data_IF_703615605756
#
_entry.id   IF_703615605756
#
_cell.length_a   1.000
_cell.length_b   1.000
_cell.length_c   1.000
_cell.angle_alpha   90.00
_cell.angle_beta   90.00
_cell.angle_gamma   90.00
#
_symmetry.space_group_name_H-M   'P 1'
#
loop_
_entity.id
_entity.type
_entity.pdbx_description
1 polymer ?
#
# COMPACT_ATOMS: atom_id res chain seq x y z
N UNK A 1 19.64 11.44 -37.52
CA UNK A 1 19.72 12.51 -36.40
C UNK A 1 18.86 11.80 -35.08
N UNK A 2 19.64 11.70 -34.75
CA UNK A 2 19.50 11.07 -33.14
C UNK A 2 18.80 11.90 -32.75
N UNK A 3 17.47 11.36 -32.23
CA UNK A 3 15.84 11.70 -32.18
C UNK A 3 15.83 11.31 -30.18
N UNK A 4 16.60 12.54 -30.13
CA UNK A 4 17.02 12.93 -28.31
C UNK A 4 15.62 12.63 -27.75
N UNK A 5 15.78 11.35 -27.08
CA UNK A 5 14.46 11.75 -25.75
C UNK A 5 14.40 12.88 -25.47
N UNK A 6 13.27 13.39 -25.21
CA UNK A 6 13.00 14.58 -24.86
C UNK A 6 12.76 14.73 -23.92
N UNK A 7 13.45 15.83 -23.19
CA UNK A 7 13.07 16.16 -21.28
C UNK A 7 11.24 16.28 -20.92
N UNK A 8 10.62 16.49 -22.41
CA UNK A 8 8.91 16.45 -22.02
C UNK A 8 8.65 15.67 -22.03
N UNK A 9 8.92 14.36 -22.97
CA UNK A 9 8.47 13.37 -23.17
C UNK A 9 8.67 12.05 -21.47
N UNK A 10 9.77 12.58 -20.92
CA UNK A 10 9.65 11.41 -19.87
C UNK A 10 8.97 12.40 -18.79
N UNK A 11 8.78 13.62 -18.46
CA UNK A 11 7.58 14.15 -17.37
C UNK A 11 6.46 13.38 -18.13
N UNK A 12 6.16 13.37 -19.46
CA UNK A 12 4.65 13.00 -19.97
C UNK A 12 4.43 11.14 -19.18
N UNK A 13 5.39 10.91 -19.24
CA UNK A 13 5.55 9.30 -18.80
C UNK A 13 5.41 9.08 -17.33
N UNK A 14 6.14 9.82 -16.93
CA UNK A 14 6.45 10.20 -15.29
C UNK A 14 5.04 10.02 -14.78
N UNK A 15 4.05 11.39 -15.36
CA UNK A 15 2.38 11.34 -14.63
C UNK A 15 1.81 10.59 -14.83
N UNK A 16 2.03 10.07 -15.95
CA UNK A 16 1.55 8.91 -16.78
C UNK A 16 1.47 6.95 -15.54
N UNK A 17 2.63 7.01 -15.42
CA UNK A 17 3.18 6.42 -14.16
C UNK A 17 2.14 6.14 -12.92
N UNK A 18 2.33 7.66 -12.43
CA UNK A 18 1.64 8.00 -10.97
C UNK A 18 0.32 7.82 -11.41
N UNK A 19 -0.56 8.54 -12.10
CA UNK A 19 -1.91 7.87 -12.56
C UNK A 19 -2.52 6.40 -12.97
N UNK A 20 -1.41 5.64 -12.85
CA UNK A 20 -1.93 4.56 -13.42
C UNK A 20 -1.60 3.35 -11.90
N UNK A 21 -0.55 3.94 -11.18
CA UNK A 21 -0.14 3.66 -9.57
C UNK A 21 -1.29 3.96 -8.87
N UNK A 22 -1.39 5.22 -8.89
CA UNK A 22 -2.34 5.87 -7.69
C UNK A 22 -3.36 5.14 -6.97
N UNK A 23 -4.48 4.79 -7.96
CA UNK A 23 -6.08 3.77 -7.68
C UNK A 23 -5.38 2.88 -6.75
N UNK A 24 -4.22 2.24 -6.74
CA UNK A 24 -3.62 1.01 -6.39
C UNK A 24 -3.14 1.26 -5.44
N UNK A 25 -2.39 2.55 -5.43
CA UNK A 25 -1.92 2.71 -4.35
C UNK A 25 -2.54 3.31 -3.17
N UNK A 26 -3.75 4.32 -3.45
CA UNK A 26 -4.89 4.20 -2.51
C UNK A 26 -5.46 3.45 -1.98
N UNK A 27 -5.53 2.40 -2.19
CA UNK A 27 -5.91 0.91 -0.79
C UNK A 27 -5.32 0.63 0.18
N UNK A 28 -3.88 1.10 0.03
CA UNK A 28 -2.96 1.29 1.36
C UNK A 28 -3.02 2.22 2.31
N UNK A 29 -3.71 3.87 1.77
CA UNK A 29 -4.47 4.50 2.77
C UNK A 29 -5.54 4.84 3.29
N UNK A 30 -5.94 3.06 3.51
CA UNK A 30 -6.84 2.54 3.99
C UNK A 30 -6.12 2.28 5.38
N UNK A 31 -5.05 1.59 5.67
CA UNK A 31 -4.36 0.98 6.65
C UNK A 31 -3.14 2.15 7.14
N UNK A 32 -2.72 2.66 6.56
CA UNK A 32 -1.29 3.27 6.88
C UNK A 32 -2.07 4.93 6.80
N UNK A 33 -1.32 5.93 8.38
CA UNK A 33 -1.88 7.72 8.03
C UNK A 33 -0.57 8.23 8.37
N UNK A 34 0.43 7.63 7.47
CA UNK A 34 1.59 8.19 7.25
C UNK A 34 2.71 7.60 6.35
N UNK A 35 2.85 8.15 5.15
CA UNK A 35 4.36 7.63 4.60
C UNK A 35 5.39 8.14 4.63
N UNK A 36 6.72 8.23 5.98
CA UNK A 36 7.56 8.57 5.92
C UNK A 36 8.15 8.81 4.49
N UNK A 37 8.65 9.99 4.13
CA UNK A 37 9.68 10.11 3.26
C UNK A 37 11.32 10.01 4.26
N UNK A 38 11.73 9.68 4.69
CA UNK A 38 13.03 9.89 4.86
C UNK A 38 14.04 9.42 4.20
N UNK A 39 15.48 10.57 4.25
CA UNK A 39 16.68 10.10 3.46
C UNK A 39 17.52 9.53 3.69
N UNK A 40 17.09 8.36 4.36
CA UNK A 40 17.71 7.07 5.15
C UNK A 40 18.35 6.20 3.83
N UNK A 41 19.84 5.62 4.34
CA UNK A 41 20.35 4.52 3.50
C UNK A 41 19.52 3.58 2.82
N UNK A 42 20.08 2.62 1.68
CA UNK A 42 19.13 0.96 1.61
C UNK A 42 19.75 0.26 2.47
N UNK A 43 18.72 -0.26 3.00
CA UNK A 43 18.92 -1.22 4.31
C UNK A 43 18.99 -0.23 5.69
N UNK A 44 19.10 0.66 5.92
CA UNK A 44 18.78 1.38 6.89
C UNK A 44 17.50 0.95 7.45
N UNK A 45 16.97 1.57 8.70
CA UNK A 45 15.48 1.62 9.53
C UNK A 45 15.01 3.11 9.72
N UNK A 46 13.95 3.08 9.22
CA UNK A 46 13.62 4.85 9.46
C UNK A 46 12.75 4.48 10.67
N UNK A 47 13.10 5.57 11.51
CA UNK A 47 11.98 5.54 12.40
C UNK A 47 10.85 6.01 12.51
N UNK A 48 9.60 5.55 12.64
CA UNK A 48 8.16 6.01 12.68
C UNK A 48 8.02 5.93 13.78
N UNK A 49 7.17 7.50 14.54
CA UNK A 49 6.90 7.69 15.87
C UNK A 49 5.66 7.25 16.31
N UNK A 50 5.17 6.26 16.57
CA UNK A 50 3.89 5.98 17.18
C UNK A 50 3.22 6.65 18.66
N UNK A 51 2.58 7.59 18.27
CA UNK A 51 1.80 8.02 19.75
C UNK A 51 0.68 7.74 20.15
N UNK A 52 1.06 7.19 21.56
CA UNK A 52 -0.25 6.28 22.39
C UNK A 52 -0.92 7.58 23.75
N UNK A 53 -1.24 7.58 23.45
CA UNK A 53 -2.41 8.54 24.56
C UNK A 53 -3.71 7.76 25.24
N UNK A 54 -3.45 7.73 26.26
CA UNK A 54 -4.23 7.13 27.56
C UNK A 54 -4.72 8.25 28.32
N UNK A 55 -6.10 8.01 28.67
CA UNK A 55 -7.48 9.37 29.14
C UNK A 55 -6.67 8.84 30.37
N UNK A 56 -6.43 9.46 31.31
CA UNK A 56 -6.74 8.80 33.17
C UNK A 56 -7.88 10.23 33.57
N UNK A 57 -7.94 9.36 34.98
CA UNK A 57 -9.41 10.36 35.53
C UNK A 57 -8.94 11.19 36.45
N UNK A 58 -9.13 12.39 36.65
CA UNK A 58 -9.02 13.70 37.56
C UNK A 58 -9.42 13.10 38.70
N UNK A 59 -8.82 12.61 39.61
CA UNK A 59 -8.86 12.65 40.75
C UNK A 59 -8.14 13.67 41.84
N UNK A 60 -9.33 13.66 42.57
CA UNK A 60 -9.01 15.00 43.73
C UNK A 60 -7.82 14.81 44.78
N UNK A 61 -7.29 13.62 44.54
CA UNK A 61 -5.86 13.60 45.13
C UNK A 61 -4.46 13.25 44.18
N UNK A 62 -4.86 13.51 43.25
CA UNK A 62 -3.79 13.74 42.09
C UNK A 62 -3.50 14.26 41.31
N UNK A 63 -4.52 15.50 41.12
CA UNK A 63 -4.71 16.54 40.58
C UNK A 63 -4.21 16.19 39.02
N UNK A 64 -3.61 16.91 38.50
CA UNK A 64 -2.95 16.95 37.26
C UNK A 64 -1.81 16.08 36.80
N UNK A 65 -1.85 14.76 37.15
CA UNK A 65 -0.65 13.69 37.29
C UNK A 65 -0.53 13.85 35.34
N UNK A 66 0.78 13.69 34.75
CA UNK A 66 0.93 13.10 33.41
C UNK A 66 0.33 11.75 33.31
N UNK A 67 -0.27 12.12 32.23
CA UNK A 67 -0.67 10.90 31.61
C UNK A 67 0.81 10.22 31.06
N UNK A 68 0.55 9.07 30.97
CA UNK A 68 2.20 8.06 30.96
C UNK A 68 1.97 8.02 28.73
N UNK A 69 1.78 9.53 28.34
CA UNK A 69 2.20 9.22 26.73
C UNK A 69 3.10 8.58 26.26
N UNK A 70 3.42 7.72 25.43
CA UNK A 70 4.50 6.68 25.62
C UNK A 70 4.40 7.32 23.72
N UNK A 71 6.00 7.09 23.62
CA UNK A 71 6.26 7.45 21.97
C UNK A 71 7.48 6.02 22.20
N UNK A 72 7.00 5.18 20.92
CA UNK A 72 7.59 4.25 20.31
C UNK A 72 7.87 4.31 18.98
N UNK A 73 9.69 4.61 19.05
CA UNK A 73 9.75 4.68 17.93
C UNK A 73 9.61 2.97 17.06
N UNK A 74 8.91 3.06 15.73
CA UNK A 74 8.89 1.85 15.22
C UNK A 74 10.19 1.82 14.15
N UNK A 75 10.81 0.90 14.15
CA UNK A 75 12.08 0.58 12.76
C UNK A 75 11.33 -0.06 11.80
N UNK A 76 10.98 0.78 10.37
CA UNK A 76 10.75 0.35 8.99
C UNK A 76 12.33 -0.15 8.23
N UNK A 77 12.58 -1.01 8.12
CA UNK A 77 13.62 -1.21 6.99
C UNK A 77 13.23 -1.28 5.76
N UNK A 78 14.43 -0.40 5.36
CA UNK A 78 13.66 -0.34 3.35
C UNK A 78 14.46 -1.72 2.78
N UNK A 79 13.68 -2.85 2.29
CA UNK A 79 14.82 -4.04 2.31
C UNK A 79 13.76 -4.21 0.81
N UNK A 80 12.85 -3.91 0.46
CA UNK A 80 12.51 -3.75 -1.10
C UNK A 80 12.44 -3.02 -1.90
N UNK A 81 13.23 -3.04 -2.93
CA UNK A 81 13.02 -2.71 -4.06
C UNK A 81 13.09 -3.37 -5.47
N UNK A 82 11.36 -2.82 -5.68
CA UNK A 82 10.81 -3.15 -7.00
C UNK A 82 11.18 -2.14 -7.62
N UNK A 83 11.51 -2.65 -8.94
CA UNK A 83 11.81 -2.25 -10.75
C UNK A 83 11.03 -2.68 -11.98
N UNK A 84 10.69 -2.22 -12.26
CA UNK A 84 10.03 -2.37 -13.87
C UNK A 84 10.92 -1.54 -14.90
N UNK A 85 11.81 -2.51 -15.66
CA UNK A 85 12.54 -1.98 -16.90
C UNK A 85 12.08 -2.10 -18.24
N UNK A 86 12.30 -1.46 -18.96
CA UNK A 86 12.05 -1.75 -20.35
C UNK A 86 13.25 -1.62 -21.37
N UNK A 87 13.09 -1.77 -22.39
CA UNK A 87 14.40 -2.25 -23.02
C UNK A 87 14.26 -1.88 -24.48
N UNK A 88 14.69 -1.23 -25.12
CA UNK A 88 14.57 -1.33 -26.94
C UNK A 88 16.07 -1.25 -26.88
N UNK A 89 15.92 -1.67 -28.32
CA UNK A 89 16.85 -1.74 -29.67
C UNK A 89 16.90 -0.88 -30.40
N UNK A 90 19.08 -0.28 -31.16
CA UNK A 90 18.60 0.84 -31.60
C UNK A 90 17.87 0.65 -33.36
N UNK A 91 17.36 -0.51 -33.50
CA UNK A 91 16.95 -1.13 -34.46
C UNK A 91 15.21 -0.93 -34.71
N UNK A 92 14.90 -1.13 -33.21
CA UNK A 92 13.52 -0.77 -33.25
C UNK A 92 13.13 0.53 -32.84
N UNK A 93 14.08 1.81 -32.43
CA UNK A 93 14.04 2.68 -32.30
C UNK A 93 14.09 3.71 -33.91
N UNK A 94 14.86 3.38 -34.75
CA UNK A 94 15.26 4.09 -35.81
C UNK A 94 13.94 3.75 -36.67
N UNK A 95 13.24 2.49 -36.56
CA UNK A 95 11.86 2.34 -37.00
C UNK A 95 10.09 2.93 -36.71
N UNK A 96 10.33 2.77 -35.25
CA UNK A 96 9.55 3.89 -34.60
C UNK A 96 10.08 5.17 -34.31
N UNK A 97 8.70 6.08 -33.70
CA UNK A 97 8.85 7.11 -32.99
C UNK A 97 8.88 6.44 -31.59
N UNK A 98 9.81 6.72 -30.74
CA UNK A 98 9.78 6.23 -29.42
C UNK A 98 8.73 7.14 -28.37
N UNK A 99 8.73 8.27 -28.58
CA UNK A 99 7.26 8.82 -27.77
C UNK A 99 6.00 7.78 -27.40
N UNK A 100 5.55 7.37 -28.33
CA UNK A 100 4.33 6.75 -28.38
C UNK A 100 4.54 5.48 -27.57
N UNK A 101 5.78 5.13 -27.54
CA UNK A 101 6.04 3.62 -26.58
C UNK A 101 6.43 3.99 -25.39
N UNK A 102 6.81 5.18 -24.65
CA UNK A 102 7.13 5.20 -23.67
C UNK A 102 6.00 5.76 -22.85
N UNK A 103 5.11 6.32 -23.76
CA UNK A 103 3.73 6.83 -23.50
C UNK A 103 2.78 5.50 -22.83
N UNK A 104 3.02 4.64 -23.63
CA UNK A 104 1.90 3.61 -23.31
C UNK A 104 2.47 2.42 -22.61
N UNK A 105 3.69 2.48 -22.39
CA UNK A 105 4.26 1.56 -21.31
C UNK A 105 4.46 1.96 -19.94
N UNK A 106 4.14 3.56 -19.64
CA UNK A 106 4.58 4.23 -18.46
C UNK A 106 3.32 3.57 -17.60
N UNK A 107 1.81 3.56 -18.23
CA UNK A 107 1.00 2.93 -17.10
C UNK A 107 1.17 1.47 -16.80
N UNK A 108 1.61 0.55 -17.83
CA UNK A 108 1.91 -0.65 -17.36
C UNK A 108 2.91 -0.78 -16.65
N UNK A 109 4.12 0.11 -16.41
CA UNK A 109 5.05 -0.07 -15.63
C UNK A 109 4.49 0.56 -13.65
N UNK A 110 3.88 1.24 -13.87
CA UNK A 110 3.21 2.12 -12.62
C UNK A 110 2.35 1.27 -11.89
N UNK A 111 1.30 0.41 -12.83
CA UNK A 111 0.42 -1.21 -12.45
C UNK A 111 1.21 -1.60 -11.92
N UNK A 112 2.37 -2.45 -12.60
CA UNK A 112 3.27 -3.60 -12.09
C UNK A 112 3.88 -2.64 -10.39
N UNK A 113 4.49 -1.92 -10.42
CA UNK A 113 5.58 -1.59 -9.31
C UNK A 113 4.49 -1.45 -8.30
N UNK A 114 3.25 -0.80 -8.42
CA UNK A 114 1.94 -0.30 -7.33
C UNK A 114 1.10 -2.07 -6.96
N UNK A 115 0.62 -3.11 -7.68
CA UNK A 115 0.82 -4.23 -7.32
C UNK A 115 1.53 -4.91 -6.72
N UNK A 116 3.05 -5.16 -7.50
CA UNK A 116 4.07 -5.76 -6.16
C UNK A 116 4.08 -4.94 -4.72
N UNK A 117 3.48 -4.16 -4.81
CA UNK A 117 4.00 -3.45 -3.09
C UNK A 117 3.05 -3.73 -2.68
N UNK A 118 1.58 -3.72 -2.89
CA UNK A 118 0.76 -4.09 -2.44
C UNK A 118 0.44 -5.55 -2.10
N UNK A 119 0.79 -6.32 -2.86
CA UNK A 119 0.88 -7.60 -2.87
C UNK A 119 1.53 -8.36 -1.52
N UNK A 120 2.80 -7.71 -1.41
CA UNK A 120 3.89 -7.90 -0.61
C UNK A 120 3.21 -7.02 0.68
N UNK A 121 2.58 -5.90 0.74
CA UNK A 121 1.66 -5.62 2.55
C UNK A 121 0.66 -6.90 2.62
N UNK A 122 0.21 -7.00 1.69
CA UNK A 122 -1.10 -8.05 1.73
C UNK A 122 -0.67 -8.93 2.32
N UNK A 123 0.62 -9.86 1.51
CA UNK A 123 1.35 -10.89 2.41
C UNK A 123 1.67 -10.57 3.52
N UNK A 124 2.50 -9.78 4.01
CA UNK A 124 2.54 -9.51 5.58
C UNK A 124 1.30 -9.81 6.17
N UNK A 125 0.06 -9.78 6.31
CA UNK A 125 -0.94 -10.14 7.03
C UNK A 125 -1.08 -11.55 6.72
N UNK A 126 -0.55 -12.38 5.93
CA UNK A 126 -0.58 -13.89 6.13
C UNK A 126 0.48 -14.36 7.34
N UNK A 127 1.53 -13.91 7.88
CA UNK A 127 1.72 -13.88 9.37
C UNK A 127 0.99 -14.03 10.39
N UNK A 128 1.28 -15.55 11.06
CA UNK A 128 0.71 -15.71 12.31
C UNK A 128 0.30 -14.49 13.31
N UNK A 129 1.10 -13.73 13.04
CA UNK A 129 1.42 -12.26 13.69
C UNK A 129 0.03 -11.53 14.26
N UNK A 130 -1.49 -12.08 13.97
CA UNK A 130 -2.61 -11.72 13.83
C UNK A 130 -2.47 -11.33 15.76
N UNK A 131 -3.52 -9.85 15.91
CA UNK A 131 -3.50 -9.86 17.04
C UNK A 131 -4.34 -11.13 17.98
N UNK A 132 -5.49 -11.52 16.93
CA UNK A 132 -6.76 -12.74 18.02
C UNK A 132 -7.55 -12.79 16.38
N UNK A 133 -7.72 -13.45 16.89
CA UNK A 133 -8.86 -14.13 15.61
C UNK A 133 -10.47 -14.14 15.84
N UNK A 134 -11.31 -13.34 14.88
CA UNK A 134 -12.68 -13.71 14.93
C UNK A 134 -13.28 -14.59 14.19
N UNK A 135 -14.48 -15.25 14.90
CA UNK A 135 -14.83 -16.43 13.75
C UNK A 135 -16.35 -16.14 13.30
N UNK A 136 -16.04 -16.23 11.86
CA UNK A 136 -17.13 -16.16 11.06
C UNK A 136 -17.69 -17.53 9.85
N UNK A 137 -18.92 -17.62 9.92
CA UNK A 137 -18.78 -18.39 8.76
C UNK A 137 -18.71 -17.27 7.36
N UNK A 138 -18.93 -16.41 7.41
CA UNK A 138 -19.59 -15.44 6.16
C UNK A 138 -20.08 -15.71 5.17
N UNK A 139 -21.46 -15.87 5.23
CA UNK A 139 -22.51 -16.41 4.81
C UNK A 139 -23.72 -15.82 4.63
N UNK A 140 -24.28 -15.40 5.78
CA UNK A 140 -24.66 -14.05 5.89
C UNK A 140 -24.43 -12.81 6.28
N UNK A 141 -25.72 -11.95 6.09
CA UNK A 141 -25.69 -10.58 6.99
C UNK A 141 -25.26 -10.23 8.24
N UNK A 142 -25.66 -11.65 9.01
CA UNK A 142 -25.83 -11.96 10.56
C UNK A 142 -24.42 -12.28 10.77
N UNK A 143 -23.61 -12.98 9.64
CA UNK A 143 -22.28 -13.50 9.94
C UNK A 143 -21.39 -12.71 10.14
N UNK A 144 -21.50 -11.60 8.99
CA UNK A 144 -20.83 -10.13 8.82
C UNK A 144 -21.00 -9.20 10.15
N UNK A 145 -22.23 -9.29 10.45
CA UNK A 145 -22.73 -8.31 11.68
C UNK A 145 -21.87 -9.00 12.75
N UNK A 146 -21.40 -10.24 12.69
CA UNK A 146 -20.98 -11.02 14.41
C UNK A 146 -19.36 -10.69 14.54
N UNK A 147 -18.55 -10.13 13.01
CA UNK A 147 -17.39 -10.03 13.02
C UNK A 147 -17.12 -8.34 13.69
N UNK A 148 -18.33 -7.52 13.89
CA UNK A 148 -18.17 -6.30 13.87
C UNK A 148 -18.53 -6.02 15.53
N UNK A 149 -19.37 -7.38 15.83
CA UNK A 149 -19.46 -7.48 17.55
C UNK A 149 -18.23 -7.91 18.10
N UNK A 150 -17.62 -8.80 17.51
CA UNK A 150 -16.59 -9.15 17.97
C UNK A 150 -15.39 -8.24 17.87
N UNK A 151 -15.48 -7.19 17.11
CA UNK A 151 -14.08 -5.84 16.99
C UNK A 151 -14.23 -5.09 18.13
N UNK A 152 -15.82 -4.64 18.25
CA UNK A 152 -16.24 -4.06 19.22
C UNK A 152 -15.83 -4.91 20.96
N UNK A 153 -16.19 -5.87 21.11
CA UNK A 153 -15.59 -6.40 21.96
C UNK A 153 -13.80 -6.76 22.67
N UNK A 154 -13.70 -6.50 21.63
CA UNK A 154 -11.39 -6.80 21.67
C UNK A 154 -11.31 -4.74 21.35
N UNK A 155 -12.14 -4.37 21.45
CA UNK A 155 -12.04 -2.92 21.98
C UNK A 155 -11.40 -1.96 20.98
N UNK A 156 -11.88 -2.75 19.55
CA UNK A 156 -11.67 -1.81 18.65
C UNK A 156 -13.15 -1.18 18.07
N UNK A 157 -12.62 0.28 17.31
CA UNK A 157 -14.07 1.47 17.19
C UNK A 157 -14.18 0.51 15.48
N UNK A 158 -14.57 -0.43 14.93
CA UNK A 158 -15.00 -0.19 13.85
C UNK A 158 -15.32 0.58 12.55
N UNK A 159 -15.89 2.12 12.91
CA UNK A 159 -15.44 3.25 12.20
C UNK A 159 -13.97 3.56 11.86
N UNK A 160 -13.30 2.74 12.14
CA UNK A 160 -12.12 3.35 12.00
C UNK A 160 -11.03 1.81 11.68
N UNK A 161 -11.82 0.78 11.23
CA UNK A 161 -10.95 -0.23 10.87
C UNK A 161 -11.68 -0.84 9.36
N UNK A 162 -10.53 -1.74 8.69
CA UNK A 162 -11.00 -2.16 7.35
C UNK A 162 -11.25 -3.11 7.31
N UNK A 163 -12.25 -3.82 6.72
CA UNK A 163 -12.66 -5.06 6.81
C UNK A 163 -11.87 -5.88 5.22
N UNK A 164 -10.94 -6.40 5.18
CA UNK A 164 -10.31 -7.40 3.85
C UNK A 164 -10.82 -8.60 3.51
N UNK A 165 -11.82 -8.66 2.80
CA UNK A 165 -12.38 -10.42 2.69
C UNK A 165 -11.62 -10.92 1.49
N UNK A 166 -11.82 -12.27 1.86
CA UNK A 166 -11.08 -13.33 0.40
C UNK A 166 -12.12 -13.26 -0.41
N UNK A 167 -11.90 -13.23 -1.64
CA UNK A 167 -13.01 -12.63 -3.26
C UNK A 167 -14.18 -14.04 -3.07
N UNK A 168 -14.29 -14.99 -2.03
CA UNK A 168 -15.44 -15.88 -1.57
C UNK A 168 -16.00 -15.35 -1.02
N UNK A 169 -15.70 -14.88 0.31
CA UNK A 169 -16.61 -14.18 1.02
C UNK A 169 -17.20 -12.88 1.14
N UNK A 170 -16.45 -12.08 -0.18
CA UNK A 170 -16.79 -10.52 -0.83
C UNK A 170 -17.77 -11.09 -1.38
N UNK A 171 -17.89 -11.98 -2.46
CA UNK A 171 -18.78 -12.24 -3.50
C UNK A 171 -20.30 -12.82 -2.87
N UNK A 172 -20.06 -13.84 -1.54
CA UNK A 172 -21.33 -13.77 -0.95
C UNK A 172 -21.48 -12.36 -0.01
N UNK A 173 -20.84 -11.43 0.52
CA UNK A 173 -21.33 -10.08 1.11
C UNK A 173 -21.90 -9.75 0.35
N UNK A 174 -21.69 -9.53 -1.34
CA UNK A 174 -22.09 -8.90 -2.74
C UNK A 174 -23.41 -9.62 -2.64
N UNK A 175 -23.55 -10.64 -2.51
CA UNK A 175 -24.74 -11.33 -2.77
C UNK A 175 -25.99 -11.08 -1.68
N UNK A 176 -25.33 -10.92 -0.45
CA UNK A 176 -26.24 -10.71 0.93
C UNK A 176 -26.85 -8.95 0.40
N UNK A 177 -26.40 -7.97 0.27
CA UNK A 177 -26.34 -6.96 -0.35
C UNK A 177 -27.96 -6.32 -0.67
N UNK A 178 -28.93 -5.61 -0.52
CA UNK A 178 -30.07 -5.17 -1.15
C UNK A 178 -29.32 -4.28 -2.36
N UNK A 179 -30.22 -4.79 -3.73
CA UNK A 179 -29.65 -3.75 -5.08
C UNK A 179 -30.06 -2.06 -4.79
N UNK A 180 -30.59 -1.56 -3.67
CA UNK A 180 -30.27 -0.50 -3.68
C UNK A 180 -28.86 0.33 -2.90
N UNK A 181 -28.33 -0.73 -2.07
CA UNK A 181 -26.79 -0.63 -1.70
C UNK A 181 -25.81 -0.76 -3.06
N UNK A 182 -26.24 -1.39 -3.93
CA UNK A 182 -25.38 -1.87 -5.03
C UNK A 182 -25.75 -0.62 -5.76
N UNK A 183 -26.61 0.32 -6.11
CA UNK A 183 -27.24 1.23 -6.55
C UNK A 183 -25.48 2.12 -6.90
N UNK A 184 -24.93 2.47 -6.22
CA UNK A 184 -23.68 2.53 -6.32
C UNK A 184 -22.44 2.18 -7.63
N UNK A 185 -22.72 1.35 -8.89
CA UNK A 185 -21.86 1.15 -9.42
C UNK A 185 -20.47 1.09 -9.08
N UNK A 186 -19.69 2.22 -8.27
CA UNK A 186 -18.29 1.86 -7.61
C UNK A 186 -18.14 0.87 -6.75
N UNK A 187 -18.92 0.45 -6.58
CA UNK A 187 -18.71 -0.75 -5.01
C UNK A 187 -18.39 -2.03 -6.08
N UNK A 188 -19.25 -2.23 -6.76
CA UNK A 188 -19.09 -3.54 -7.99
C UNK A 188 -17.68 -3.23 -8.72
N UNK A 189 -17.72 -2.08 -9.04
CA UNK A 189 -16.20 -1.63 -10.02
C UNK A 189 -14.96 -1.69 -9.68
N UNK A 190 -15.16 -1.29 -8.36
CA UNK A 190 -13.69 -1.17 -7.90
C UNK A 190 -13.03 -2.16 -6.64
N UNK A 191 -14.27 -3.35 -6.29
CA UNK A 191 -14.25 -4.17 -5.11
C UNK A 191 -14.33 -3.34 -3.88
N UNK A 192 -14.99 -2.33 -3.76
CA UNK A 192 -14.58 -1.55 -2.47
C UNK A 192 -16.47 -1.52 -2.17
N UNK A 193 -16.97 -1.94 -1.30
CA UNK A 193 -17.79 -1.14 -0.52
C UNK A 193 -17.53 -0.48 0.52
N UNK A 194 -18.24 1.01 0.03
CA UNK A 194 -17.93 2.38 1.50
C UNK A 194 -18.33 1.51 2.69
N UNK A 195 -18.75 2.58 3.49
CA UNK A 195 -18.88 2.28 5.01
C UNK A 195 -20.02 1.30 5.28
N UNK A 196 -19.88 0.26 5.38
CA UNK A 196 -20.56 -1.12 5.66
C UNK A 196 -20.66 -1.87 7.11
N UNK A 197 -21.40 -1.77 7.80
CA UNK A 197 -21.62 -3.03 8.80
C UNK A 197 -21.23 -1.88 10.40
N UNK A 198 -20.77 -0.48 10.15
CA UNK A 198 -19.90 0.72 10.37
C UNK A 198 -18.64 0.35 10.87
N UNK A 199 -18.04 -0.49 9.61
CA UNK A 199 -16.99 -0.48 8.89
C UNK A 199 -16.27 0.64 8.37
N UNK A 200 -15.43 1.41 8.61
CA UNK A 200 -14.75 2.41 7.60
C UNK A 200 -14.67 2.46 6.20
N UNK A 201 -14.18 0.93 5.42
CA UNK A 201 -14.58 0.05 4.40
C UNK A 201 -14.45 -1.35 4.08
N UNK A 202 -15.23 -1.86 3.23
CA UNK A 202 -14.90 -3.35 3.01
C UNK A 202 -14.55 -3.41 1.77
N UNK A 203 -13.57 -4.23 1.73
CA UNK A 203 -12.87 -4.03 0.54
C UNK A 203 -12.77 -6.07 0.34
N UNK A 204 -12.64 -6.12 -1.32
CA UNK A 204 -12.11 -7.48 -1.64
C UNK A 204 -10.32 -7.47 -1.28
N UNK A 205 -9.84 -8.82 -1.12
CA UNK A 205 -8.06 -8.76 -1.08
C UNK A 205 -7.39 -8.48 -2.41
N UNK A 206 -7.01 -7.85 -2.43
CA UNK A 206 -6.34 -7.05 -3.73
C UNK A 206 -5.17 -7.67 -4.26
N UNK A 207 -5.04 -8.02 -5.13
CA UNK A 207 -3.84 -8.50 -6.09
C UNK A 207 -3.77 -10.50 -5.69
N UNK A 208 -5.22 -10.71 -5.91
CA UNK A 208 -5.77 -12.03 -5.45
C UNK A 208 -4.60 -13.16 -4.39
N UNK A 209 -4.24 -12.01 -3.46
CA UNK A 209 -3.94 -12.69 -2.23
C UNK A 209 -4.75 -13.55 -1.44
N UNK A 210 -5.01 -14.46 -1.23
CA UNK A 210 -5.95 -15.36 -0.56
C UNK A 210 -5.46 -16.00 0.72
N UNK A 211 -6.07 -15.52 1.84
CA UNK A 211 -5.59 -16.03 3.23
C UNK A 211 -5.66 -17.12 3.39
N UNK A 212 -4.79 -18.40 3.29
CA UNK A 212 -5.32 -19.42 2.65
C UNK A 212 -5.89 -20.35 4.05
N UNK A 213 -6.03 -20.33 5.45
CA UNK A 213 -6.80 -20.22 6.09
C UNK A 213 -8.42 -19.67 6.66
N UNK A 214 -8.46 -18.33 6.56
CA UNK A 214 -9.11 -17.22 6.94
C UNK A 214 -9.73 -16.93 5.80
N UNK A 215 -10.93 -16.49 6.19
CA UNK A 215 -12.46 -15.78 5.41
C UNK A 215 -11.55 -14.06 5.25
N UNK A 216 -10.41 -13.85 5.76
CA UNK A 216 -10.56 -12.22 5.69
C UNK A 216 -9.78 -11.65 7.04
N UNK A 217 -9.49 -10.53 6.76
CA UNK A 217 -9.04 -9.70 8.06
C UNK A 217 -9.11 -8.30 8.40
N UNK A 218 -9.49 -7.78 9.90
CA UNK A 218 -10.08 -6.83 10.31
C UNK A 218 -8.73 -5.72 11.00
N UNK A 219 -8.42 -4.87 10.11
CA UNK A 219 -7.42 -3.79 10.12
C UNK A 219 -7.62 -2.57 10.19
N UNK A 220 -7.09 -2.16 11.59
CA UNK A 220 -7.61 -0.62 12.11
C UNK A 220 -6.50 -0.10 11.42
N UNK A 221 -7.34 1.29 11.51
CA UNK A 221 -6.51 2.57 10.53
C UNK A 221 -5.03 2.68 11.04
N UNK A 222 -3.80 2.75 10.52
CA UNK A 222 -2.64 2.99 11.17
C UNK A 222 -1.62 1.80 11.95
N UNK A 223 -2.14 0.26 11.33
CA UNK A 223 -1.48 -0.37 11.49
C UNK A 223 -0.49 -0.61 10.71
N UNK A 224 -0.62 -0.25 8.94
CA UNK A 224 0.82 -0.15 8.40
C UNK A 224 1.31 1.11 8.86
N UNK A 225 2.65 0.71 9.32
CA UNK A 225 3.45 2.02 8.62
C UNK A 225 4.30 1.75 7.53
N UNK A 226 4.57 2.73 6.35
CA UNK A 226 4.98 2.61 5.30
C UNK A 226 6.22 3.80 4.96
N UNK A 227 7.39 3.42 4.69
CA UNK A 227 8.63 4.43 4.16
C UNK A 227 8.89 3.77 2.45
N UNK A 228 8.89 5.18 1.94
CA UNK A 228 9.77 5.02 0.60
C UNK A 228 10.37 5.84 0.20
N UNK A 229 11.78 5.30 -0.33
CA UNK A 229 12.64 6.37 -0.79
C UNK A 229 13.27 5.82 -2.70
N UNK A 230 13.58 7.02 -3.34
CA UNK A 230 14.75 7.17 -4.24
C UNK A 230 15.44 6.32 -4.21
N UNK A 231 16.13 5.76 -5.45
CA UNK A 231 17.27 5.33 -5.18
C UNK A 231 18.24 6.19 -5.94
N UNK A 232 19.08 6.84 -6.00
CA UNK A 232 19.68 7.67 -6.41
C UNK A 232 20.74 7.20 -7.16
N UNK A 233 21.44 7.60 -8.20
CA UNK A 233 22.08 6.51 -9.62
C UNK A 233 23.84 6.82 -8.44
N UNK A 234 24.74 6.10 -8.25
CA UNK A 234 26.23 6.00 -7.67
C UNK A 234 26.86 7.31 -8.21
N UNK A 235 26.61 7.22 -9.60
CA UNK A 235 27.58 8.14 -10.35
C UNK A 235 26.49 9.05 -11.95
N UNK A 236 26.72 10.66 -11.74
CA UNK A 236 26.16 10.78 -12.86
C UNK A 236 27.49 10.79 -14.21
N UNK A 237 26.99 10.16 -15.01
CA UNK A 237 27.59 9.57 -16.18
C UNK A 237 28.04 8.44 -16.78
N UNK A 238 28.81 8.02 -17.80
CA UNK A 238 28.40 7.19 -18.29
C UNK A 238 27.62 6.44 -19.04
N UNK A 239 26.75 5.73 -18.96
CA UNK A 239 25.47 5.09 -19.79
C UNK A 239 24.17 5.78 -19.36
N UNK A 240 23.91 6.61 -17.76
CA UNK A 240 22.84 6.89 -17.78
C UNK A 240 22.32 8.49 -18.52
N UNK A 241 21.46 8.53 -19.13
CA UNK A 241 21.15 9.90 -19.83
C UNK A 241 20.50 10.87 -19.20
N UNK A 242 19.17 9.86 -18.34
CA UNK A 242 18.18 10.85 -17.58
C UNK A 242 18.13 9.92 -16.36
N UNK A 243 18.10 10.73 -14.94
CA UNK A 243 17.69 10.59 -13.86
C UNK A 243 16.35 11.73 -13.40
N UNK A 244 15.27 11.07 -12.81
CA UNK A 244 13.92 11.74 -12.42
C UNK A 244 13.60 10.96 -11.40
N UNK A 245 12.64 12.03 -10.38
CA UNK A 245 12.16 11.31 -9.09
C UNK A 245 10.69 11.91 -9.56
N UNK A 246 9.70 11.09 -8.89
CA UNK A 246 8.53 11.13 -9.21
C UNK A 246 7.82 10.65 -7.80
N UNK A 247 6.92 11.94 -7.34
CA UNK A 247 6.20 11.62 -6.05
C UNK A 247 4.08 11.77 -6.35
N UNK A 248 3.93 10.89 -5.56
CA UNK A 248 2.16 10.72 -6.19
C UNK A 248 1.76 11.82 -4.90
N UNK A 249 1.41 12.97 -5.23
CA UNK A 249 0.91 13.97 -4.28
C UNK A 249 0.16 13.42 -3.25
N UNK A 250 -0.70 12.15 -3.24
CA UNK A 250 -1.82 11.82 -2.47
C UNK A 250 -1.08 10.86 -1.53
N UNK A 251 -0.38 10.00 -1.91
CA UNK A 251 0.12 8.91 -0.97
C UNK A 251 1.35 9.04 -0.56
N UNK A 252 2.10 10.35 -1.01
CA UNK A 252 3.35 10.90 -0.75
C UNK A 252 4.44 9.79 -1.21
N UNK A 253 3.73 8.69 -1.99
CA UNK A 253 4.71 7.72 -2.48
C UNK A 253 6.08 7.95 -3.55
N UNK A 254 7.58 7.57 -3.39
CA UNK A 254 8.14 8.42 -4.16
C UNK A 254 8.60 7.27 -5.63
N UNK A 255 8.47 7.09 -6.52
CA UNK A 255 9.41 6.61 -7.56
C UNK A 255 10.59 7.21 -8.14
N UNK A 256 11.35 6.68 -8.28
CA UNK A 256 12.85 7.07 -9.33
C UNK A 256 12.62 6.48 -10.95
N UNK A 257 12.90 7.40 -11.64
CA UNK A 257 12.93 6.69 -13.63
C UNK A 257 14.22 7.33 -13.69
N UNK A 258 14.88 6.22 -14.66
CA UNK A 258 16.20 6.59 -15.31
C UNK A 258 16.11 5.85 -16.38
N UNK A 259 17.24 6.79 -17.31
CA UNK A 259 17.10 6.21 -18.74
C UNK A 259 18.38 5.60 -18.99
N UNK A 260 18.61 4.59 -18.98
CA UNK A 260 20.14 3.96 -19.61
C UNK A 260 20.24 3.76 -21.51
N UNK A 261 21.33 4.00 -21.59
CA UNK A 261 21.95 3.86 -23.09
C UNK A 261 22.91 2.69 -22.61
N UNK A 262 23.02 1.12 -23.60
CA UNK A 262 23.69 0.90 -23.53
C UNK A 262 24.54 0.77 -25.16
N UNK A 263 25.38 0.99 -25.24
CA UNK A 263 26.63 1.85 -26.35
C UNK A 263 27.32 0.31 -26.55
N UNK A 264 27.20 -0.31 -26.02
CA UNK A 264 27.70 -1.92 -26.50
C UNK A 264 26.52 -3.03 -26.94
N UNK A 265 25.82 -3.31 -26.57
CA UNK A 265 24.90 -3.81 -26.97
C UNK A 265 23.67 -3.10 -28.18
N UNK A 266 24.06 -1.54 -28.10
CA UNK A 266 23.03 -1.06 -29.03
C UNK A 266 21.19 -0.87 -28.48
N UNK A 267 21.26 -0.62 -27.32
CA UNK A 267 19.73 -0.96 -26.68
C UNK A 267 19.78 0.62 -25.54
N UNK A 268 18.73 0.86 -25.42
CA UNK A 268 18.15 2.01 -24.88
C UNK A 268 17.14 1.14 -23.58
N UNK A 269 17.35 1.51 -22.68
CA UNK A 269 16.41 1.05 -21.26
C UNK A 269 15.54 2.25 -20.74
N UNK A 270 14.71 2.39 -20.52
CA UNK A 270 14.04 2.96 -19.22
C UNK A 270 13.18 1.95 -17.78
N UNK A 271 13.53 2.44 -17.07
CA UNK A 271 13.07 1.94 -15.71
C UNK A 271 12.90 2.25 -15.08
N UNK A 272 11.54 2.60 -14.19
CA UNK A 272 11.06 2.61 -13.11
C UNK A 272 11.02 1.83 -11.86
N UNK A 273 11.54 2.75 -10.65
CA UNK A 273 12.21 1.76 -9.76
C UNK A 273 11.51 2.36 -7.87
N UNK A 274 11.11 1.71 -7.01
CA UNK A 274 11.18 2.38 -5.94
C UNK A 274 11.88 1.34 -4.70
N UNK A 275 12.38 1.95 -3.60
CA UNK A 275 12.63 1.50 -2.29
C UNK A 275 12.13 1.50 -1.37
N UNK A 276 11.19 0.69 -0.91
CA UNK A 276 10.38 0.61 0.22
C UNK A 276 10.51 -0.75 1.23
N UNK A 277 9.91 0.42 2.49
CA UNK A 277 10.00 -0.50 3.13
C UNK A 277 8.52 -0.93 3.94
N UNK A 278 8.14 -1.40 4.82
CA UNK A 278 6.76 -1.44 5.87
C UNK A 278 6.67 -2.43 6.92
N UNK A 279 6.36 -1.96 7.81
CA UNK A 279 5.72 -2.77 8.64
C UNK A 279 4.44 -2.81 9.35
N UNK A 280 3.85 -3.94 9.88
CA UNK A 280 2.63 -4.66 10.34
C UNK A 280 2.32 -4.44 11.49
N UNK A 281 1.70 -3.89 12.41
CA UNK A 281 1.50 -4.14 13.68
C UNK A 281 0.62 -5.20 14.12
N UNK A 282 0.94 -6.42 14.59
CA UNK A 282 0.84 -7.53 14.71
C UNK A 282 1.13 -7.96 16.33
N UNK A 283 1.04 -8.99 16.73
CA UNK A 283 1.15 -9.52 18.34
C UNK A 283 1.86 -8.71 19.11
N UNK A 284 2.88 -9.00 18.24
CA UNK A 284 4.50 -8.23 19.07
C UNK A 284 4.22 -6.94 19.38
N UNK A 285 3.77 -6.01 18.93
CA UNK A 285 3.23 -4.29 19.04
C UNK A 285 2.23 -4.26 19.85
N UNK A 286 2.05 -5.35 21.25
CA UNK A 286 1.17 -4.70 21.80
C UNK A 286 1.16 -3.64 22.83
N UNK A 287 2.81 -3.47 23.17
CA UNK A 287 3.78 -2.81 24.18
C UNK A 287 3.77 -1.26 23.39
N UNK A 288 3.76 -1.36 22.20
CA UNK A 288 4.49 -0.50 20.73
C UNK A 288 3.11 1.21 20.92
N UNK A 289 2.06 0.34 20.97
CA UNK A 289 0.88 1.19 20.70
C UNK A 289 0.09 1.43 19.40
N UNK A 290 0.99 0.18 18.58
CA UNK A 290 0.75 0.73 17.71
C UNK A 290 -0.80 -0.60 17.33
N UNK A 291 -1.84 0.15 16.74
CA UNK A 291 -3.01 -1.08 16.27
C UNK A 291 -2.28 -2.38 15.79
N UNK A 292 -2.87 -3.30 15.76
CA UNK A 292 -3.12 -4.51 15.59
C UNK A 292 -4.49 -5.15 14.89
N UNK A 293 -4.22 -5.84 13.74
CA UNK A 293 -5.38 -6.78 13.14
C UNK A 293 -5.44 -7.54 13.38
N UNK A 294 -6.74 -8.34 13.03
CA UNK A 294 -7.19 -9.70 13.53
C UNK A 294 -7.19 -10.35 12.19
N UNK A 295 -7.56 -11.41 12.28
CA UNK A 295 -7.99 -12.68 11.29
C UNK A 295 -9.24 -13.30 11.43
N UNK A 296 -9.86 -13.57 10.37
CA UNK A 296 -11.38 -13.47 10.09
C UNK A 296 -11.32 -15.46 9.92
N UNK A 297 -11.76 -16.37 10.51
CA UNK A 297 -11.74 -17.42 10.59
C UNK A 297 -12.68 -18.03 10.37
N UNK A 298 -12.81 -19.40 9.65
CA UNK A 298 -14.00 -19.90 9.66
C UNK A 298 -14.49 -20.65 11.00
N UNK A 299 -15.92 -20.47 11.32
CA UNK A 299 -16.54 -20.88 12.70
C UNK A 299 -16.41 -22.10 13.10
#
# INVERSE_FOLDING_TARGET
MATSVTKSGLVAAADKVILAAQPILEQLSLFTTDFALDAAKPGSGVAVEILSATAGDFGADNGYTKSTNKIAPITVTLDQHKKSTFTISDVDALENDLSPVWANIAPVAGRAIANALVAKVMNGFMSPDAAGTFKSACETLADFASIQAQAVKAGLDPADCTLVLNPEPYSKLLACLPVSVLGDNEAVRRGVVGAFLGFKAVIQSPNLVEFASDKGIVVPTGNVAIASRVVYPVREGGNLIEFGTIQDEKTGFTLGQRVVVDADQGTCSWTVDSLCGFHIGGSADKDNGMPRFYSVVAA
#
